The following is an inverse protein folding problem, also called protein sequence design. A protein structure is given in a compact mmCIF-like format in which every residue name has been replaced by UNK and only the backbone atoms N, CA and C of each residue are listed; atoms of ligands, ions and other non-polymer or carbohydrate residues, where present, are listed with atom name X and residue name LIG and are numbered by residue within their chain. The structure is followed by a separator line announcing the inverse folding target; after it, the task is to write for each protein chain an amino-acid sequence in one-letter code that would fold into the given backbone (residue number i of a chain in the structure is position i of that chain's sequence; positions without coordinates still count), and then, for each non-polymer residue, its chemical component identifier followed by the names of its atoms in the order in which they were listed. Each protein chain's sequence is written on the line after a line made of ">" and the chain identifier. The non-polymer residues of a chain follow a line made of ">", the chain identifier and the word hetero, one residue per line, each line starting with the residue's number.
data_IF_808604943028
#
_entry.id   IF_808604943028
#
_cell.length_a   1.000
_cell.length_b   1.000
_cell.length_c   1.000
_cell.angle_alpha   90.00
_cell.angle_beta   90.00
_cell.angle_gamma   90.00
#
_symmetry.space_group_name_H-M   'P 1'
#
loop_
_entity.id
_entity.type
_entity.pdbx_description
1 polymer ?
#
# COMPACT_ATOMS: atom_id res chain seq x y z
N UNK A 1 43.57 -7.13 -20.11
CA UNK A 1 42.17 -5.95 -20.21
C UNK A 1 41.04 -6.17 -19.58
N UNK A 2 41.03 -6.14 -18.30
CA UNK A 2 39.60 -6.73 -17.71
C UNK A 2 38.66 -5.19 -17.75
N UNK A 3 37.79 -5.72 -18.69
CA UNK A 3 36.98 -4.95 -19.11
C UNK A 3 35.96 -4.76 -17.66
N UNK A 4 35.89 -3.60 -17.08
CA UNK A 4 35.20 -3.08 -16.09
C UNK A 4 33.66 -3.18 -16.55
N UNK A 5 32.35 -3.81 -16.11
CA UNK A 5 31.27 -3.93 -16.32
C UNK A 5 30.79 -3.35 -14.95
N UNK A 6 30.96 -2.28 -15.02
CA UNK A 6 29.79 -1.25 -13.74
C UNK A 6 28.54 -1.88 -14.17
N UNK A 7 27.66 -1.51 -13.49
CA UNK A 7 26.53 -2.23 -12.94
C UNK A 7 25.86 -0.79 -12.87
N UNK A 8 25.60 -0.27 -14.18
CA UNK A 8 25.56 1.28 -14.30
C UNK A 8 24.27 1.78 -13.72
N UNK A 9 24.22 1.59 -12.47
CA UNK A 9 23.12 2.49 -11.85
C UNK A 9 23.37 4.27 -11.97
N UNK A 10 22.01 4.39 -12.44
CA UNK A 10 21.43 5.59 -13.10
C UNK A 10 20.81 6.29 -12.12
N UNK A 11 21.05 6.98 -11.04
CA UNK A 11 20.30 7.65 -10.39
C UNK A 11 19.38 9.11 -10.97
N UNK A 12 20.24 9.58 -11.81
CA UNK A 12 19.27 10.60 -12.50
C UNK A 12 18.52 10.20 -13.28
N UNK A 13 18.10 8.96 -13.91
CA UNK A 13 16.90 8.71 -14.12
C UNK A 13 15.58 8.02 -13.17
N UNK A 14 15.89 7.57 -12.27
CA UNK A 14 15.42 7.45 -11.03
C UNK A 14 15.16 8.88 -10.28
N UNK A 15 15.16 10.00 -9.90
CA UNK A 15 15.08 11.16 -9.20
C UNK A 15 14.39 11.93 -10.65
N UNK A 16 14.36 11.74 -11.69
CA UNK A 16 13.55 12.44 -12.71
C UNK A 16 11.92 11.62 -12.96
N UNK A 17 12.11 10.36 -12.77
CA UNK A 17 11.01 9.81 -13.23
C UNK A 17 9.74 10.10 -12.76
N UNK A 18 8.80 10.44 -13.16
CA UNK A 18 7.52 10.21 -13.06
C UNK A 18 6.22 9.08 -12.77
N UNK A 19 5.87 8.79 -11.82
CA UNK A 19 5.41 7.28 -11.39
C UNK A 19 3.85 7.93 -11.49
N UNK A 20 2.79 7.18 -12.68
CA UNK A 20 1.75 7.01 -13.06
C UNK A 20 0.65 7.45 -11.48
N UNK A 21 0.03 8.47 -11.62
CA UNK A 21 -1.27 8.67 -10.57
C UNK A 21 -2.12 7.79 -10.99
N UNK A 22 -2.80 7.26 -10.32
CA UNK A 22 -4.59 6.13 -10.12
C UNK A 22 -5.17 5.78 -9.77
N UNK A 23 -6.52 5.33 -9.25
CA UNK A 23 -7.33 5.60 -8.65
C UNK A 23 -7.51 4.43 -7.69
N UNK A 24 -7.44 3.83 -6.30
CA UNK A 24 -7.82 2.72 -6.14
C UNK A 24 -9.36 2.56 -5.10
N UNK A 25 -10.43 2.06 -5.78
CA UNK A 25 -11.59 1.96 -5.51
C UNK A 25 -11.50 0.53 -4.38
N UNK A 26 -12.25 0.67 -3.07
CA UNK A 26 -12.51 -0.91 -2.15
C UNK A 26 -14.41 -1.12 -1.40
N UNK A 27 -14.38 -1.90 -1.10
CA UNK A 27 -15.22 -2.26 -0.56
C UNK A 27 -15.33 -2.64 0.71
N UNK A 28 -16.49 -2.57 1.43
CA UNK A 28 -16.25 -3.53 2.89
C UNK A 28 -15.66 -4.36 3.13
N UNK A 29 -16.15 -5.30 1.57
CA UNK A 29 -15.69 -6.75 1.45
C UNK A 29 -14.15 -7.17 1.99
N UNK A 30 -13.65 -5.93 1.27
CA UNK A 30 -11.68 -6.25 0.51
C UNK A 30 -11.17 -5.60 1.87
N UNK A 31 -12.37 -4.67 2.45
CA UNK A 31 -11.84 -4.55 4.33
C UNK A 31 -11.54 -5.38 5.22
N UNK A 32 -13.05 -6.16 5.23
CA UNK A 32 -13.23 -7.68 6.22
C UNK A 32 -12.16 -8.30 5.58
N UNK A 33 -11.82 -8.91 4.20
CA UNK A 33 -10.74 -10.03 3.70
C UNK A 33 -9.13 -9.49 4.21
N UNK A 34 -9.24 -8.37 3.97
CA UNK A 34 -7.56 -8.06 4.35
C UNK A 34 -7.64 -8.32 6.20
N UNK A 35 -8.29 -7.92 6.90
CA UNK A 35 -8.62 -8.33 8.37
C UNK A 35 -8.55 -9.56 8.85
N UNK A 36 -9.26 -10.17 8.07
CA UNK A 36 -8.88 -11.70 7.99
C UNK A 36 -7.47 -12.38 7.91
N UNK A 37 -7.05 -11.56 6.61
CA UNK A 37 -5.96 -12.18 5.84
C UNK A 37 -4.45 -11.34 6.84
N UNK A 38 -4.76 -10.54 7.99
CA UNK A 38 -3.65 -9.87 8.88
C UNK A 38 -3.93 -10.56 9.94
N UNK A 39 -4.73 -11.88 10.30
CA UNK A 39 -5.11 -12.68 11.52
C UNK A 39 -6.12 -12.03 12.42
N UNK A 40 -7.13 -11.16 12.08
CA UNK A 40 -9.02 -10.60 13.00
C UNK A 40 -9.16 -11.90 12.89
N UNK A 41 -10.15 -12.26 14.12
CA UNK A 41 -10.58 -13.84 14.24
C UNK A 41 -9.81 -15.19 14.12
N UNK A 42 -8.49 -14.97 14.15
CA UNK A 42 -7.74 -16.19 14.16
C UNK A 42 -7.78 -17.15 15.46
N UNK A 43 -7.59 -16.29 16.38
CA UNK A 43 -8.29 -17.66 17.73
C UNK A 43 -9.60 -18.29 18.02
N UNK A 44 -10.20 -16.78 17.48
CA UNK A 44 -11.84 -17.67 17.51
C UNK A 44 -12.52 -16.33 16.48
N UNK A 45 -13.44 -17.49 15.76
CA UNK A 45 -14.81 -16.76 14.83
C UNK A 45 -15.42 -15.74 15.56
N UNK A 46 -15.91 -16.14 17.05
CA UNK A 46 -16.72 -15.21 17.57
C UNK A 46 -15.90 -13.94 18.51
N UNK A 47 -14.88 -14.13 18.90
CA UNK A 47 -14.19 -13.32 19.12
C UNK A 47 -14.75 -11.62 19.16
N UNK A 48 -15.21 -11.19 19.63
CA UNK A 48 -16.30 -9.95 20.48
C UNK A 48 -15.45 -8.23 19.85
N UNK A 49 -13.85 -8.49 20.23
CA UNK A 49 -12.97 -7.45 20.50
C UNK A 49 -12.94 -7.61 18.46
N UNK A 50 -12.40 -8.35 17.80
CA UNK A 50 -12.25 -8.72 16.37
C UNK A 50 -13.64 -8.14 15.39
N UNK A 51 -14.89 -8.84 16.22
CA UNK A 51 -15.98 -8.83 15.04
C UNK A 51 -15.93 -7.36 14.46
N UNK A 52 -15.66 -6.17 14.94
CA UNK A 52 -16.00 -5.72 14.58
C UNK A 52 -15.15 -4.69 13.00
N UNK A 53 -13.99 -5.54 13.05
CA UNK A 53 -13.22 -5.71 11.57
C UNK A 53 -14.14 -6.62 10.17
N UNK A 54 -14.87 -6.99 10.61
CA UNK A 54 -15.09 -8.33 9.64
C UNK A 54 -16.71 -8.43 9.41
N UNK A 55 -17.43 -7.98 10.71
CA UNK A 55 -18.77 -8.17 10.95
C UNK A 55 -19.31 -7.15 11.56
N UNK A 56 -20.42 -6.22 11.39
CA UNK A 56 -21.44 -5.59 12.09
C UNK A 56 -22.84 -6.25 12.91
N UNK A 57 -22.12 -6.65 14.56
CA UNK A 57 -23.05 -6.90 15.41
C UNK A 57 -24.02 -5.73 15.51
N UNK A 58 -25.51 -5.47 16.07
CA UNK A 58 -26.09 -5.00 16.23
C UNK A 58 -26.08 -3.06 16.05
N UNK A 59 -26.17 -3.35 14.83
CA UNK A 59 -26.41 -2.03 14.26
C UNK A 59 -25.44 -0.62 14.01
N UNK A 60 -23.89 -1.34 13.96
CA UNK A 60 -23.01 -0.87 13.27
C UNK A 60 -23.33 -0.44 12.03
N UNK A 61 -23.20 0.72 11.19
CA UNK A 61 -23.25 0.76 9.96
C UNK A 61 -22.41 0.41 8.79
N UNK A 62 -20.93 0.20 9.28
CA UNK A 62 -20.08 -0.41 8.68
C UNK A 62 -18.76 -1.04 9.73
N UNK A 63 -18.23 -1.75 9.01
CA UNK A 63 -17.18 -2.28 9.90
C UNK A 63 -16.10 -1.27 9.56
N UNK A 64 -15.64 -1.58 10.78
CA UNK A 64 -13.50 -0.71 11.02
C UNK A 64 -12.97 -1.53 10.13
N UNK A 65 -11.84 -0.44 9.47
CA UNK A 65 -10.67 -0.45 8.50
C UNK A 65 -9.66 -0.11 9.53
N UNK A 66 -8.52 -1.79 9.64
CA UNK A 66 -7.12 -1.33 10.14
C UNK A 66 -6.83 -0.50 9.37
N UNK A 67 -5.61 0.27 10.40
CA UNK A 67 -4.98 1.53 9.88
C UNK A 67 -4.07 1.00 8.30
N UNK A 68 -3.50 -0.39 8.46
CA UNK A 68 -2.45 -0.93 7.66
C UNK A 68 -3.06 -1.40 6.30
N UNK A 69 -4.11 -1.48 6.17
CA UNK A 69 -5.32 -1.58 4.89
C UNK A 69 -4.13 -0.86 3.87
N UNK A 70 -3.99 0.48 4.02
CA UNK A 70 -3.36 1.62 3.34
C UNK A 70 -2.26 0.83 2.58
N UNK A 71 -1.74 0.07 3.04
CA UNK A 71 -0.52 -0.34 2.61
C UNK A 71 -0.89 -1.11 1.18
N UNK A 72 -2.27 -1.46 1.08
CA UNK A 72 -2.45 -2.28 -0.13
C UNK A 72 -2.83 -1.39 -1.98
N UNK A 73 -2.81 -0.02 -0.84
CA UNK A 73 -2.92 1.08 -2.30
C UNK A 73 -1.51 1.20 -3.02
N UNK A 74 -0.50 0.65 -2.65
CA UNK A 74 0.72 0.12 -3.11
C UNK A 74 1.00 -0.81 -3.93
N UNK A 75 0.43 -1.31 -3.67
CA UNK A 75 0.44 -3.31 -4.57
C UNK A 75 -0.56 -2.84 -5.91
N UNK A 76 -1.21 -1.91 -5.81
CA UNK A 76 -2.45 -2.03 -7.32
C UNK A 76 -1.67 -0.97 -8.06
N UNK A 77 -0.81 -0.38 -7.14
CA UNK A 77 -0.08 0.52 -7.99
C UNK A 77 1.38 0.51 -8.93
N UNK A 78 1.44 -0.80 -8.69
CA UNK A 78 2.95 -1.04 -9.34
C UNK A 78 2.04 -2.82 -10.20
N UNK A 79 2.26 -2.76 -11.37
CA UNK A 79 1.78 -3.82 -11.99
C UNK A 79 2.80 -5.17 -11.99
N UNK A 80 2.31 -6.07 -11.26
CA UNK A 80 3.20 -7.17 -11.46
C UNK A 80 3.64 -7.35 -9.56
N UNK A 81 3.44 -6.06 -8.66
CA UNK A 81 3.98 -5.70 -7.49
C UNK A 81 4.74 -5.61 -7.12
N UNK A 82 5.75 -5.23 -8.47
CA UNK A 82 7.34 -4.40 -8.01
C UNK A 82 7.22 -3.03 -9.15
N UNK A 83 8.12 -2.15 -8.42
CA UNK A 83 8.33 -1.00 -8.77
C UNK A 83 8.77 -0.59 -10.24
N UNK A 84 8.60 0.15 -11.21
CA UNK A 84 9.17 0.65 -12.27
C UNK A 84 10.53 1.38 -11.96
N UNK A 85 12.10 0.80 -12.41
CA UNK A 85 12.85 1.40 -11.41
C UNK A 85 13.79 2.13 -12.62
N UNK A 86 13.48 2.92 -13.39
CA UNK A 86 14.60 3.56 -15.10
C UNK A 86 15.56 3.33 -14.17
N UNK A 87 16.64 2.83 -14.81
CA UNK A 87 18.13 3.28 -14.33
C UNK A 87 18.68 1.97 -13.41
N UNK A 88 18.04 1.25 -13.23
CA UNK A 88 18.35 0.62 -12.26
C UNK A 88 17.67 -0.95 -12.96
N UNK A 89 18.83 -1.89 -13.15
CA UNK A 89 18.39 -3.10 -13.52
C UNK A 89 18.49 -3.70 -12.10
N UNK A 90 17.30 -4.47 -12.00
CA UNK A 90 17.09 -5.34 -10.63
C UNK A 90 16.80 -6.97 -11.04
N UNK A 91 16.83 -7.91 -9.98
CA UNK A 91 16.26 -9.04 -10.39
C UNK A 91 15.43 -8.65 -9.72
N UNK A 92 13.40 -8.85 -9.94
CA UNK A 92 12.71 -8.41 -8.58
C UNK A 92 12.20 -9.54 -7.62
N UNK A 93 13.05 -10.81 -8.14
CA UNK A 93 12.82 -11.92 -7.16
C UNK A 93 13.51 -11.70 -6.17
N UNK A 94 14.94 -10.87 -5.98
CA UNK A 94 16.05 -10.84 -5.11
C UNK A 94 15.24 -9.28 -4.46
N UNK A 95 14.60 -8.64 -4.50
CA UNK A 95 13.95 -7.27 -3.71
C UNK A 95 13.32 -7.76 -2.89
N UNK A 96 14.04 -7.32 -1.64
CA UNK A 96 13.09 -7.48 0.02
C UNK A 96 12.79 -6.46 0.30
N UNK A 97 11.75 -6.04 1.26
CA UNK A 97 11.18 -5.00 1.63
C UNK A 97 11.74 -4.70 2.85
N UNK A 98 12.75 -3.68 2.57
CA UNK A 98 13.52 -3.16 4.14
C UNK A 98 12.51 -2.09 4.60
N UNK A 99 12.20 -1.54 4.86
CA UNK A 99 11.56 -0.23 5.44
C UNK A 99 10.10 -0.07 4.92
N UNK A 100 9.13 0.31 5.51
CA UNK A 100 7.48 0.61 5.72
C UNK A 100 7.46 1.81 6.15
N UNK A 101 6.59 2.79 6.14
CA UNK A 101 6.16 3.55 7.16
C UNK A 101 4.46 4.59 6.33
N UNK A 102 3.55 4.23 7.60
CA UNK A 102 2.04 4.56 7.15
C UNK A 102 2.34 5.87 8.09
N UNK A 103 1.76 6.90 7.26
CA UNK A 103 1.05 8.17 8.55
C UNK A 103 -0.43 8.40 7.63
N UNK A 104 -0.96 8.54 8.78
CA UNK A 104 -2.74 8.68 8.59
C UNK A 104 -3.37 9.82 9.04
N UNK A 105 -3.48 10.68 8.26
CA UNK A 105 -4.56 12.07 8.77
C UNK A 105 -6.15 11.83 8.92
N UNK A 106 -6.35 10.71 8.70
CA UNK A 106 -7.92 10.43 8.86
C UNK A 106 -8.12 9.08 8.72
N UNK A 107 -9.08 8.76 10.01
CA UNK A 107 -9.47 7.18 9.58
C UNK A 107 -10.41 6.46 8.42
N UNK A 108 -9.99 5.99 8.07
CA UNK A 108 -10.12 5.24 6.65
C UNK A 108 -11.62 4.68 6.69
N UNK A 109 -12.75 4.87 6.09
CA UNK A 109 -13.84 5.01 5.69
C UNK A 109 -13.73 2.97 5.26
N UNK A 110 -15.13 2.46 5.37
CA UNK A 110 -15.05 1.08 5.07
C UNK A 110 -15.36 0.99 3.26
N UNK A 111 -15.74 1.49 2.77
CA UNK A 111 -15.58 2.06 1.50
C UNK A 111 -15.31 3.28 0.94
N UNK A 112 -14.63 3.19 0.06
CA UNK A 112 -13.99 4.50 -1.11
C UNK A 112 -13.78 4.11 -1.85
N UNK A 113 -13.41 5.37 -2.89
CA UNK A 113 -12.38 5.58 -3.88
C UNK A 113 -11.20 6.07 -3.90
N UNK A 114 -9.88 6.17 -3.54
CA UNK A 114 -9.08 6.95 -3.23
C UNK A 114 -8.12 7.32 -4.34
N UNK A 115 -7.99 8.75 -4.70
CA UNK A 115 -6.77 8.64 -5.53
C UNK A 115 -5.37 9.00 -4.85
N UNK A 116 -4.27 8.35 -5.58
CA UNK A 116 -2.86 8.36 -5.32
C UNK A 116 -2.40 8.71 -6.24
N UNK A 117 -1.16 9.47 -5.72
CA UNK A 117 -0.09 10.21 -6.19
C UNK A 117 1.51 9.55 -5.32
N UNK A 118 2.59 9.26 -6.40
CA UNK A 118 3.96 9.16 -5.76
C UNK A 118 4.83 10.35 -5.44
N UNK A 119 4.98 10.21 -4.53
CA UNK A 119 6.38 11.60 -4.46
C UNK A 119 8.05 11.48 -4.06
N UNK A 120 8.83 12.12 -4.38
CA UNK A 120 9.81 11.44 -4.80
C UNK A 120 10.90 11.48 -3.54
N UNK A 121 10.77 12.10 -2.44
CA UNK A 121 11.08 12.61 -1.39
C UNK A 121 11.37 10.91 -0.83
N UNK A 122 10.96 10.07 -1.04
CA UNK A 122 10.65 8.66 -0.12
C UNK A 122 10.88 7.41 -1.12
N UNK A 123 11.82 7.93 -1.95
CA UNK A 123 12.63 6.55 -2.91
C UNK A 123 13.78 5.89 -1.72
N UNK A 124 14.39 6.30 -0.94
CA UNK A 124 15.51 5.86 -0.04
C UNK A 124 15.25 5.03 1.03
N UNK A 125 13.84 5.29 1.64
CA UNK A 125 12.76 4.54 2.30
C UNK A 125 11.74 4.20 1.89
N UNK A 126 11.52 3.11 1.46
CA UNK A 126 10.84 2.24 0.75
C UNK A 126 9.30 2.76 0.99
N UNK A 127 8.41 3.57 0.15
CA UNK A 127 7.61 4.12 0.12
C UNK A 127 6.78 4.72 1.35
N UNK A 128 7.24 5.90 1.43
CA UNK A 128 5.70 6.99 1.66
C UNK A 128 4.72 7.71 1.14
N UNK A 129 3.54 6.99 1.59
CA UNK A 129 2.53 7.63 0.86
C UNK A 129 2.08 8.71 1.95
N UNK A 130 2.48 10.01 1.26
CA UNK A 130 1.18 11.31 1.66
C UNK A 130 -0.35 10.90 0.58
N UNK A 131 -0.69 10.22 1.29
CA UNK A 131 -2.67 10.40 0.99
C UNK A 131 -2.99 11.30 1.53
N UNK A 132 -3.11 12.57 0.77
CA UNK A 132 -4.19 13.35 0.56
C UNK A 132 -5.68 12.67 0.47
N UNK A 133 -5.82 12.20 1.53
CA UNK A 133 -7.66 12.01 1.54
C UNK A 133 -8.61 12.72 1.15
N UNK A 134 -8.14 13.25 0.10
CA UNK A 134 -9.83 14.01 -0.01
C UNK A 134 -10.79 13.04 -0.92
N UNK A 135 -11.81 12.59 0.70
CA UNK A 135 -12.50 11.77 0.45
C UNK A 135 -13.68 13.02 -0.12
N UNK A 136 -13.55 12.91 -1.78
CA UNK A 136 -14.97 13.69 -2.44
C UNK A 136 -16.02 12.81 -1.87
N UNK A 137 -17.25 13.55 -1.32
CA UNK A 137 -18.47 12.95 -0.99
C UNK A 137 -19.56 13.95 -1.68
#
# INVERSE_FOLDING_TARGET
>A
MANSTSSEFKPELLLTHKYPEGTFTYTERDVAIYALGVGACGQSAVDVADLKYVYNENGQQFVQVLPTFCALFLFESMPGGCPDLPGLLYDPRLLLLGQHYIEIYKPLPSSASVKYSHHKHFLVVLIVVLYYCSVEN
#
